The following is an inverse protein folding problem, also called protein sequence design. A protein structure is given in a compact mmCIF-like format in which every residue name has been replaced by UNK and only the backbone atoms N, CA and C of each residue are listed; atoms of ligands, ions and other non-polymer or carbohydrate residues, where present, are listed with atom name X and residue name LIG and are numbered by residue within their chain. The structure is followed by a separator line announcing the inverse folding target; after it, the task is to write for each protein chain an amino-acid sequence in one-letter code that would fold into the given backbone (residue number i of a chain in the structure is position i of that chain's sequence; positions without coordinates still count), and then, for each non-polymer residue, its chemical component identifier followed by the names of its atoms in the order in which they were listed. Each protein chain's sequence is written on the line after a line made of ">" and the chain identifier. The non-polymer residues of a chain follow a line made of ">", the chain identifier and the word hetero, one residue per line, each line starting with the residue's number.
data_IF_000120900616
#
_entry.id   IF_000120900616
#
_cell.length_a   1.000
_cell.length_b   1.000
_cell.length_c   1.000
_cell.angle_alpha   90.00
_cell.angle_beta   90.00
_cell.angle_gamma   90.00
#
_symmetry.space_group_name_H-M   'P 1'
#
loop_
_entity.id
_entity.type
_entity.pdbx_description
1 polymer ?
#
# COMPACT_ATOMS: atom_id res chain seq x y z
N UNK A 1 48.54 -22.68 -1.92
CA UNK A 1 47.31 -22.96 -0.81
C UNK A 1 46.47 -21.72 -1.03
N UNK A 2 46.84 -20.46 -1.32
CA UNK A 2 46.34 -19.15 -1.38
C UNK A 2 45.13 -18.86 -2.41
N UNK A 3 44.43 -19.87 -3.60
CA UNK A 3 43.94 -19.94 -4.67
C UNK A 3 42.30 -20.09 -3.93
N UNK A 4 42.44 -21.55 -3.17
CA UNK A 4 40.66 -21.93 -2.12
C UNK A 4 40.16 -21.37 -2.03
N UNK A 5 40.87 -19.84 -1.22
CA UNK A 5 40.25 -19.11 -0.30
C UNK A 5 39.58 -18.28 -0.65
N UNK A 6 39.60 -17.85 -2.04
CA UNK A 6 39.33 -16.97 -2.51
C UNK A 6 38.36 -17.51 -3.58
N UNK A 7 38.53 -18.31 -3.82
CA UNK A 7 36.71 -19.26 -4.94
C UNK A 7 35.66 -19.78 -3.93
N UNK A 8 35.72 -19.72 -2.52
CA UNK A 8 34.81 -19.82 -1.90
C UNK A 8 34.10 -18.49 -0.93
N UNK A 9 34.61 -17.09 -0.94
CA UNK A 9 34.07 -16.15 -1.14
C UNK A 9 33.52 -15.64 -2.13
N UNK A 10 33.38 -16.34 -3.49
CA UNK A 10 32.47 -16.02 -4.69
C UNK A 10 31.68 -16.66 -4.45
N UNK A 11 31.62 -18.08 -3.97
CA UNK A 11 30.56 -18.86 -4.14
C UNK A 11 29.15 -18.02 -3.27
N UNK A 12 29.43 -17.30 -2.20
CA UNK A 12 28.66 -16.80 -1.41
C UNK A 12 27.68 -15.52 -1.65
N UNK A 13 28.72 -14.87 -2.65
CA UNK A 13 28.27 -13.43 -3.33
C UNK A 13 26.88 -14.02 -4.09
N UNK A 14 27.19 -14.77 -4.68
CA UNK A 14 25.67 -14.99 -5.76
C UNK A 14 24.22 -15.70 -4.94
N UNK A 15 24.40 -15.92 -3.98
CA UNK A 15 22.78 -15.85 -3.28
C UNK A 15 22.58 -15.07 -2.62
N UNK A 16 22.84 -13.63 -2.59
CA UNK A 16 21.90 -12.53 -2.21
C UNK A 16 21.52 -11.93 -3.43
N UNK A 17 21.28 -12.52 -4.50
CA UNK A 17 20.15 -12.16 -5.61
C UNK A 17 19.04 -13.26 -5.79
N UNK A 18 18.45 -13.37 -4.62
CA UNK A 18 17.40 -13.94 -4.29
C UNK A 18 16.22 -12.16 -4.80
N UNK A 19 15.84 -12.04 -5.79
CA UNK A 19 14.77 -10.92 -6.49
C UNK A 19 13.66 -12.08 -5.83
N UNK A 20 13.35 -11.29 -4.69
CA UNK A 20 12.15 -11.24 -4.22
C UNK A 20 10.66 -11.01 -5.39
N UNK A 21 10.57 -12.29 -6.30
CA UNK A 21 9.35 -12.60 -6.87
C UNK A 21 8.47 -12.36 -6.30
N UNK A 22 7.72 -11.13 -5.63
CA UNK A 22 6.48 -11.58 -5.47
C UNK A 22 5.59 -12.97 -6.22
N UNK A 23 5.57 -13.77 -6.02
CA UNK A 23 4.93 -14.84 -6.48
C UNK A 23 3.37 -14.60 -6.33
N UNK A 24 3.04 -13.91 -7.19
CA UNK A 24 1.38 -14.18 -7.38
C UNK A 24 1.09 -15.52 -7.48
N UNK A 25 0.44 -16.31 -5.95
CA UNK A 25 -0.32 -17.23 -5.91
C UNK A 25 -0.92 -18.01 -7.44
N UNK A 26 -0.98 -19.54 -7.86
CA UNK A 26 -1.04 -19.86 -8.42
C UNK A 26 -2.60 -19.74 -8.96
N UNK A 27 -3.06 -18.47 -8.95
CA UNK A 27 -4.59 -18.24 -9.53
C UNK A 27 -4.30 -17.01 -10.95
N UNK A 28 -4.65 -16.85 -11.94
CA UNK A 28 -4.10 -15.95 -12.93
C UNK A 28 -5.11 -15.18 -12.26
N UNK A 29 -4.69 -13.27 -12.29
CA UNK A 29 -5.06 -12.36 -11.84
C UNK A 29 -6.39 -12.57 -11.84
N UNK A 30 -7.79 -11.76 -11.79
CA UNK A 30 -8.67 -11.61 -12.28
C UNK A 30 -9.01 -10.24 -12.58
N UNK A 31 -10.10 -10.33 -13.91
CA UNK A 31 -10.72 -9.00 -14.30
C UNK A 31 -10.96 -7.58 -13.83
N UNK A 32 -10.41 -6.69 -14.14
CA UNK A 32 -10.62 -5.50 -13.30
C UNK A 32 -12.64 -5.26 -13.18
N UNK A 33 -13.31 -5.45 -13.94
CA UNK A 33 -14.73 -5.86 -13.69
C UNK A 33 -15.60 -6.73 -12.94
N UNK A 34 -14.64 -7.79 -12.49
CA UNK A 34 -14.69 -8.60 -11.26
C UNK A 34 -14.81 -7.60 -9.86
N UNK A 35 -13.85 -6.59 -9.71
CA UNK A 35 -14.20 -5.98 -8.69
C UNK A 35 -16.13 -5.41 -8.55
N UNK A 36 -16.41 -4.82 -7.33
CA UNK A 36 -17.20 -4.31 -6.95
C UNK A 36 -17.48 -3.05 -7.72
N UNK A 37 -18.92 -2.59 -7.86
CA UNK A 37 -18.86 -1.60 -8.72
C UNK A 37 -18.01 0.05 -8.03
N UNK A 38 -18.56 -0.29 -6.69
CA UNK A 38 -18.02 0.85 -5.98
C UNK A 38 -16.46 1.16 -5.80
N UNK A 39 -15.92 -0.04 -5.66
CA UNK A 39 -14.33 -0.36 -6.08
C UNK A 39 -13.69 0.13 -6.87
N UNK A 40 -14.69 -0.29 -7.96
CA UNK A 40 -14.21 0.41 -9.86
C UNK A 40 -14.44 1.67 -9.16
N UNK A 41 -15.56 2.74 -8.87
CA UNK A 41 -15.95 3.74 -9.28
C UNK A 41 -14.52 4.69 -7.77
N UNK A 42 -13.92 3.69 -7.40
CA UNK A 42 -12.90 4.50 -6.45
C UNK A 42 -11.90 4.68 -7.01
N UNK A 43 -11.45 3.59 -7.57
CA UNK A 43 -10.35 3.09 -8.39
C UNK A 43 -10.16 5.02 -9.38
N UNK A 44 -11.39 4.89 -9.93
CA UNK A 44 -11.88 5.83 -10.83
C UNK A 44 -11.47 7.28 -11.14
N UNK A 45 -12.01 7.54 -9.46
CA UNK A 45 -12.36 8.77 -9.17
C UNK A 45 -11.13 9.22 -8.01
N UNK A 46 -10.76 8.87 -7.94
CA UNK A 46 -9.12 9.07 -6.50
C UNK A 46 -8.06 8.62 -7.86
N UNK A 47 -7.50 7.70 -8.57
CA UNK A 47 -6.43 7.17 -9.48
C UNK A 47 -6.56 7.29 -11.31
N UNK A 48 -7.34 8.40 -11.72
CA UNK A 48 -7.84 8.85 -12.86
C UNK A 48 -6.31 8.26 -14.17
N UNK A 49 -6.16 8.64 -13.50
CA UNK A 49 -4.14 8.46 -14.18
C UNK A 49 -3.94 7.09 -14.22
N UNK A 50 -4.61 6.42 -13.98
CA UNK A 50 -3.77 4.95 -13.33
C UNK A 50 -4.62 4.28 -13.87
N UNK A 51 -4.20 2.63 -14.30
CA UNK A 51 -4.99 1.68 -14.56
C UNK A 51 -4.63 0.31 -13.85
N UNK A 52 -5.87 -0.30 -13.67
CA UNK A 52 -5.83 -1.50 -12.57
C UNK A 52 -4.76 -2.67 -13.67
N UNK A 53 -3.57 -3.34 -12.79
CA UNK A 53 -2.87 -4.55 -13.71
C UNK A 53 -3.28 -5.38 -12.86
N UNK A 54 -3.74 -5.51 -11.86
CA UNK A 54 -4.36 -6.76 -11.56
C UNK A 54 -5.17 -6.77 -10.11
N UNK A 55 -6.02 -7.73 -10.21
CA UNK A 55 -7.24 -7.93 -8.73
C UNK A 55 -6.96 -9.09 -8.53
N UNK A 56 -7.04 -9.53 -7.18
CA UNK A 56 -6.67 -10.45 -6.24
C UNK A 56 -8.23 -10.70 -5.36
N UNK A 57 -9.16 -12.27 -5.18
CA UNK A 57 -9.64 -11.99 -4.45
C UNK A 57 -9.39 -13.04 -3.39
N UNK A 58 -9.53 -12.43 -2.19
CA UNK A 58 -9.66 -13.77 -0.95
C UNK A 58 -11.37 -14.08 -0.38
N UNK A 59 -11.48 -14.36 0.79
CA UNK A 59 -12.54 -15.08 1.17
C UNK A 59 -13.51 -13.52 1.14
N UNK A 60 -12.12 -12.39 1.79
CA UNK A 60 -13.24 -11.12 2.53
C UNK A 60 -12.78 -10.11 1.74
N UNK A 61 -11.60 -10.40 0.86
CA UNK A 61 -11.31 -8.66 0.24
C UNK A 61 -10.73 -9.08 -1.05
N UNK A 62 -10.93 -8.00 -1.92
CA UNK A 62 -10.57 -7.72 -3.18
C UNK A 62 -9.12 -7.19 -2.88
N UNK A 63 -8.23 -7.17 -3.75
CA UNK A 63 -6.44 -6.34 -3.50
C UNK A 63 -6.15 -6.01 -5.22
N UNK A 64 -6.23 -5.00 -5.20
CA UNK A 64 -6.08 -4.23 -6.41
C UNK A 64 -5.02 -3.39 -6.53
N UNK A 65 -3.87 -3.69 -7.45
CA UNK A 65 -2.70 -3.04 -8.47
C UNK A 65 -3.01 -2.28 -9.42
N UNK A 66 -2.41 -1.03 -9.35
CA UNK A 66 -2.39 -0.27 -10.29
C UNK A 66 -1.31 0.00 -10.91
N UNK A 67 -0.48 0.20 -12.17
CA UNK A 67 0.08 0.57 -13.48
C UNK A 67 1.62 0.88 -12.48
N UNK A 68 1.52 1.84 -11.64
CA UNK A 68 2.58 2.67 -10.55
C UNK A 68 2.66 1.97 -9.42
N UNK A 69 1.95 0.77 -9.24
CA UNK A 69 2.39 -0.24 -8.00
C UNK A 69 1.88 0.00 -7.06
N UNK A 70 0.72 0.92 -7.01
CA UNK A 70 -0.14 1.59 -6.00
C UNK A 70 -1.16 0.44 -5.63
N UNK A 71 -1.27 -0.02 -4.14
CA UNK A 71 -2.12 -1.20 -3.93
C UNK A 71 -3.47 -1.08 -3.23
N UNK A 72 -4.28 -1.19 -3.36
CA UNK A 72 -5.60 -0.89 -2.88
C UNK A 72 -5.85 -2.12 -2.21
N UNK A 73 -6.99 -2.44 -0.88
CA UNK A 73 -7.36 -3.14 -0.69
C UNK A 73 -8.83 -2.78 -0.52
N UNK A 74 -10.09 -3.83 -0.60
CA UNK A 74 -11.27 -3.59 -0.70
C UNK A 74 -12.03 -4.39 0.46
N UNK A 75 -13.09 -4.25 0.94
CA UNK A 75 -13.82 -5.42 1.59
C UNK A 75 -15.09 -5.64 0.65
N UNK A 76 -15.41 -6.75 0.60
CA UNK A 76 -16.02 -7.27 -0.31
C UNK A 76 -17.57 -6.53 -0.24
N UNK A 77 -17.84 -5.74 0.01
CA UNK A 77 -19.02 -4.52 -0.17
C UNK A 77 -18.54 -3.28 -1.07
N UNK A 78 -17.23 -3.45 -1.45
CA UNK A 78 -16.47 -2.40 -2.01
C UNK A 78 -15.65 -1.30 -1.73
N UNK A 79 -15.81 -1.07 -0.46
CA UNK A 79 -15.14 -0.02 0.16
C UNK A 79 -14.15 -0.62 0.36
N UNK A 80 -12.97 0.77 0.18
CA UNK A 80 -11.83 0.74 0.38
C UNK A 80 -11.33 0.45 2.43
N UNK A 81 -10.19 -0.70 2.15
CA UNK A 81 -9.81 -0.82 3.85
C UNK A 81 -8.40 -0.47 3.94
N UNK A 82 -7.83 -0.80 2.86
CA UNK A 82 -6.30 0.21 2.78
C UNK A 82 -5.98 0.31 1.53
N UNK A 83 -4.90 1.54 1.30
CA UNK A 83 -4.35 2.01 0.22
C UNK A 83 -2.68 2.50 0.38
N UNK A 84 -2.17 2.28 -0.47
CA UNK A 84 -0.64 2.18 -0.11
C UNK A 84 0.26 2.61 -1.59
N UNK A 85 0.78 3.95 -1.65
CA UNK A 85 0.78 4.49 -2.56
C UNK A 85 2.59 4.09 -3.12
N UNK A 86 3.38 3.58 -1.84
CA UNK A 86 4.57 3.09 -1.75
C UNK A 86 5.43 4.21 -1.41
N UNK A 87 6.25 5.07 -2.03
CA UNK A 87 7.04 6.27 -1.88
C UNK A 87 6.13 7.30 -1.99
N UNK A 88 5.14 7.02 -2.82
CA UNK A 88 4.42 8.82 -3.36
C UNK A 88 3.29 8.80 -2.37
N UNK A 89 2.72 9.93 -2.20
CA UNK A 89 1.49 10.20 -1.58
C UNK A 89 0.31 9.87 -2.34
N UNK A 90 -0.48 9.77 -1.34
CA UNK A 90 -1.82 9.20 -1.35
C UNK A 90 -2.63 10.78 -2.26
N UNK A 91 -3.73 10.22 -2.76
CA UNK A 91 -4.95 11.45 -3.00
C UNK A 91 -5.61 11.51 -1.99
N UNK A 92 -5.62 12.90 -1.31
CA UNK A 92 -6.65 12.84 0.09
C UNK A 92 -7.84 13.04 -0.25
N UNK A 93 -8.36 13.14 -1.10
CA UNK A 93 -10.07 13.79 -1.72
C UNK A 93 -10.93 12.31 -0.91
N UNK A 94 -10.56 10.93 -0.89
CA UNK A 94 -11.07 9.96 -0.19
C UNK A 94 -10.96 9.74 1.60
N UNK A 95 -9.41 10.66 2.06
CA UNK A 95 -8.96 10.36 3.33
C UNK A 95 -10.23 11.31 4.21
N UNK A 96 -11.00 11.20 5.56
CA UNK A 96 -11.64 11.58 6.32
C UNK A 96 -10.73 12.97 6.48
N UNK A 97 -11.59 13.91 6.63
CA UNK A 97 -10.93 15.35 6.99
C UNK A 97 -10.44 15.71 8.36
N UNK A 98 -11.09 15.02 9.52
CA UNK A 98 -10.71 15.03 10.76
C UNK A 98 -9.42 14.21 10.92
N UNK A 99 -9.25 13.27 10.23
CA UNK A 99 -8.00 12.61 10.10
C UNK A 99 -6.48 13.32 9.52
N UNK A 100 -6.80 14.22 8.53
CA UNK A 100 -6.22 14.75 7.80
C UNK A 100 -5.83 16.01 8.79
N UNK A 101 -6.91 16.44 9.27
CA UNK A 101 -6.71 17.71 9.92
C UNK A 101 -5.80 17.49 11.18
N UNK A 102 -6.10 15.95 12.46
CA UNK A 102 -4.97 15.37 13.02
C UNK A 102 -3.82 15.44 12.58
N UNK A 103 -3.57 14.46 11.27
CA UNK A 103 -1.92 14.01 11.04
C UNK A 103 -1.49 15.53 10.77
N UNK A 104 -1.99 16.62 10.08
CA UNK A 104 -0.91 17.79 9.71
C UNK A 104 -0.76 18.67 10.81
N UNK A 105 -2.07 18.50 11.48
CA UNK A 105 -1.71 19.71 12.94
C UNK A 105 -0.51 18.71 13.86
N UNK A 106 -0.08 17.39 14.04
CA UNK A 106 1.07 16.93 14.48
C UNK A 106 1.85 16.83 13.73
N UNK A 107 1.96 16.45 12.43
CA UNK A 107 3.23 16.04 11.48
C UNK A 107 2.81 16.83 10.15
N UNK A 108 3.16 18.52 10.55
CA UNK A 108 3.54 19.25 9.65
C UNK A 108 4.03 18.97 8.38
N UNK A 109 5.39 18.54 8.24
CA UNK A 109 6.27 18.24 7.83
C UNK A 109 6.37 17.12 6.78
N UNK A 110 4.81 16.27 6.78
CA UNK A 110 4.87 14.83 6.43
C UNK A 110 4.13 14.52 5.31
N UNK A 111 4.43 14.14 4.58
CA UNK A 111 2.99 13.33 3.45
C UNK A 111 2.78 12.06 3.75
N UNK A 112 1.56 11.77 3.31
CA UNK A 112 0.56 10.06 3.75
C UNK A 112 0.93 9.72 2.43
N UNK A 113 1.60 8.68 2.63
CA UNK A 113 1.67 7.26 1.78
C UNK A 113 0.60 6.08 1.76
N UNK A 114 -0.12 5.54 3.42
CA UNK A 114 -0.42 5.03 3.28
C UNK A 114 -1.28 5.16 4.16
N UNK A 115 -2.52 4.34 4.40
CA UNK A 115 -3.96 4.72 5.24
C UNK A 115 -4.32 3.52 5.25
N UNK A 116 -4.20 2.75 6.18
CA UNK A 116 -5.10 1.58 6.64
C UNK A 116 -6.24 1.93 7.49
N UNK A 117 -7.64 1.52 7.44
CA UNK A 117 -8.79 1.55 7.66
C UNK A 117 -8.75 -0.01 8.85
N UNK A 118 -8.26 0.27 10.14
CA UNK A 118 -9.23 -0.83 11.19
C UNK A 118 -10.17 -0.72 11.58
N UNK A 119 -10.65 -1.75 12.50
CA UNK A 119 -11.77 -1.66 13.06
C UNK A 119 -12.10 -0.64 14.48
N UNK A 120 -10.35 0.33 15.00
CA UNK A 120 -10.60 0.78 16.01
C UNK A 120 -10.18 2.26 15.67
N UNK A 121 -9.48 2.68 14.48
CA UNK A 121 -9.65 3.66 13.91
C UNK A 121 -8.27 3.58 12.16
N UNK A 122 -7.29 4.51 11.94
CA UNK A 122 -6.52 4.19 11.61
C UNK A 122 -4.84 4.12 11.23
N UNK A 123 -4.11 3.28 10.57
CA UNK A 123 -2.93 3.31 10.33
C UNK A 123 -2.36 4.19 9.57
N UNK A 124 -0.86 5.29 9.58
CA UNK A 124 -1.34 6.02 8.49
C UNK A 124 0.74 5.80 8.44
N UNK A 125 0.61 5.47 7.31
CA UNK A 125 2.69 6.00 7.72
C UNK A 125 2.62 7.44 6.61
N UNK A 126 3.44 7.93 7.46
CA UNK A 126 3.80 8.95 6.92
C UNK A 126 5.58 9.06 6.69
N UNK A 127 5.85 9.97 5.67
CA UNK A 127 7.23 10.28 5.47
C UNK A 127 7.85 11.41 5.21
N UNK A 128 9.01 11.75 5.74
CA UNK A 128 9.64 13.03 6.00
C UNK A 128 10.01 13.54 4.65
N UNK A 129 10.89 14.54 4.76
CA UNK A 129 11.29 15.14 3.61
C UNK A 129 12.59 14.29 3.36
N UNK A 130 13.51 13.84 4.78
CA UNK A 130 14.42 13.29 5.15
C UNK A 130 14.17 11.48 4.03
N UNK A 131 13.16 11.60 3.61
CA UNK A 131 12.46 10.06 3.70
C UNK A 131 12.65 9.24 4.59
N UNK A 132 12.57 9.63 5.67
CA UNK A 132 12.22 8.62 6.84
C UNK A 132 10.86 8.28 6.77
N UNK A 133 10.73 7.26 6.80
CA UNK A 133 8.85 6.34 7.14
C UNK A 133 8.40 6.29 8.97
N UNK A 134 7.12 6.60 8.84
CA UNK A 134 6.88 6.40 10.30
C UNK A 134 5.57 5.96 10.04
N UNK A 135 4.69 5.07 11.32
CA UNK A 135 3.53 4.61 11.61
C UNK A 135 2.73 5.19 12.68
N UNK A 136 1.99 6.23 12.44
CA UNK A 136 0.92 6.76 13.26
C UNK A 136 -0.14 5.77 13.66
N UNK A 137 -1.01 5.59 14.47
CA UNK A 137 -2.32 4.51 14.75
C UNK A 137 -3.31 6.11 15.57
N UNK A 138 -4.28 6.41 14.79
CA UNK A 138 -4.99 7.31 15.21
C UNK A 138 -6.60 6.37 15.29
N UNK A 139 -7.11 6.57 16.80
CA UNK A 139 -8.37 5.89 17.49
C UNK A 139 -9.62 7.07 17.00
N UNK A 140 -10.69 6.49 16.46
CA UNK A 140 -11.59 6.90 15.82
C UNK A 140 -12.25 7.65 16.81
N UNK A 141 -12.82 7.18 18.15
CA UNK A 141 -13.05 8.24 18.89
C UNK A 141 -12.15 9.17 20.47
N UNK A 142 -10.85 8.69 20.32
CA UNK A 142 -9.96 9.36 21.13
C UNK A 142 -9.22 10.59 20.82
N UNK A 143 -9.00 10.83 19.43
CA UNK A 143 -7.71 11.31 18.60
C UNK A 143 -8.50 12.26 17.57
N UNK A 144 -9.75 11.93 17.24
CA UNK A 144 -10.63 12.69 15.96
C UNK A 144 -11.91 13.76 16.28
N UNK A 145 -12.24 13.44 17.83
CA UNK A 145 -13.22 14.17 18.48
C UNK A 145 -12.25 15.71 18.88
#
# INVERSE_FOLDING_TARGET
>A
MKTSIINKLFAMAALCLVSSTISFAANPPLPAEQLPAKAQAFVQDNFERNSIVAVESTTDTYMCVLNDGTVIDFNKNGSWSNVDCNENSIPLNFVPRNLLQYVYGNYPCCTINKVNRGNQGYAVRLQTEEGKACTVNVRFLADLD
#
